data_IF_292930700641
#
_entry.id   IF_292930700641
#
_cell.length_a   1.000
_cell.length_b   1.000
_cell.length_c   1.000
_cell.angle_alpha   90.00
_cell.angle_beta   90.00
_cell.angle_gamma   90.00
#
_symmetry.space_group_name_H-M   'P 1'
#
loop_
_entity.id
_entity.type
_entity.pdbx_description
1 polymer ?
#
# COMPACT_ATOMS: atom_id res chain seq x y z
N UNK A 1 -13.22 16.53 24.09
CA UNK A 1 -13.20 15.36 24.28
C UNK A 1 -12.12 14.52 24.63
N UNK A 2 -12.63 13.13 24.91
CA UNK A 2 -11.70 12.19 25.33
C UNK A 2 -11.95 11.19 25.47
N UNK A 3 -11.60 10.12 25.45
CA UNK A 3 -11.83 8.66 25.34
C UNK A 3 -10.74 7.65 25.17
N UNK A 4 -10.99 6.28 26.22
CA UNK A 4 -9.99 5.42 26.02
C UNK A 4 -10.87 4.40 25.14
N UNK A 5 -9.76 3.77 24.08
CA UNK A 5 -10.05 3.15 23.11
C UNK A 5 -11.38 1.99 23.64
N UNK A 6 -10.80 1.29 24.56
CA UNK A 6 -11.51 0.33 25.46
C UNK A 6 -12.96 0.54 25.83
N UNK A 7 -13.48 1.58 26.12
CA UNK A 7 -14.65 2.46 26.55
C UNK A 7 -15.35 2.46 25.20
N UNK A 8 -14.82 2.86 24.12
CA UNK A 8 -16.05 3.35 23.04
C UNK A 8 -15.38 4.72 23.00
N UNK A 9 -15.69 5.24 21.76
CA UNK A 9 -15.61 6.79 20.84
C UNK A 9 -16.59 7.18 21.26
N UNK A 10 -18.33 7.06 21.20
CA UNK A 10 -19.37 7.60 21.44
C UNK A 10 -19.76 8.61 20.47
N UNK A 11 -19.14 8.01 18.83
CA UNK A 11 -19.46 8.32 17.61
C UNK A 11 -20.06 7.94 16.91
N UNK A 12 -20.52 8.42 15.88
CA UNK A 12 -21.71 7.50 15.00
C UNK A 12 -20.27 6.97 13.94
N UNK A 13 -19.07 7.55 14.18
CA UNK A 13 -17.81 7.19 13.24
C UNK A 13 -16.78 6.76 13.92
N UNK A 14 -15.99 5.78 13.91
CA UNK A 14 -14.79 5.99 14.34
C UNK A 14 -13.72 6.66 14.08
N UNK A 15 -13.07 7.90 14.54
CA UNK A 15 -12.32 8.68 14.27
C UNK A 15 -10.89 8.77 14.21
N UNK A 16 -10.69 7.19 14.53
CA UNK A 16 -9.37 7.16 14.90
C UNK A 16 -8.39 7.36 13.34
N UNK A 17 -9.37 6.38 12.29
CA UNK A 17 -8.72 6.71 10.99
C UNK A 17 -8.60 8.43 10.51
N UNK A 18 -9.40 9.27 10.57
CA UNK A 18 -9.44 10.64 10.67
C UNK A 18 -8.62 10.88 10.95
N UNK A 19 -8.22 11.09 12.55
CA UNK A 19 -6.60 11.65 13.24
C UNK A 19 -5.54 10.92 12.42
N UNK A 20 -5.71 9.81 11.96
CA UNK A 20 -4.09 9.56 11.29
C UNK A 20 -4.08 9.84 10.11
N UNK A 21 -3.91 11.13 9.82
CA UNK A 21 -4.21 11.36 8.14
C UNK A 21 -3.60 12.61 7.75
N UNK A 22 -3.16 12.91 6.44
CA UNK A 22 -3.39 12.10 5.21
C UNK A 22 -2.39 10.56 5.48
N UNK A 23 -2.98 9.37 4.90
CA UNK A 23 -2.13 8.27 4.74
C UNK A 23 -1.87 8.02 3.30
N UNK A 24 -0.72 7.37 3.38
CA UNK A 24 -0.39 7.21 1.64
C UNK A 24 -1.10 5.71 1.48
N UNK A 25 -1.24 5.12 0.51
CA UNK A 25 -2.22 4.12 -0.07
C UNK A 25 -0.80 3.29 -0.58
N UNK A 26 0.15 1.84 0.15
CA UNK A 26 0.26 0.85 -0.32
C UNK A 26 -0.38 -0.36 -1.18
N UNK A 27 -0.40 -0.02 -2.11
CA UNK A 27 -1.23 -0.83 -3.35
C UNK A 27 0.04 -2.10 -4.09
N UNK A 28 -0.55 -2.84 -2.73
CA UNK A 28 0.31 -4.22 -2.46
C UNK A 28 0.23 -5.42 -3.63
N UNK A 29 0.94 -5.76 -4.86
CA UNK A 29 1.09 -6.73 -5.51
C UNK A 29 1.58 -7.63 -4.59
N UNK A 30 1.16 -8.96 -4.94
CA UNK A 30 2.08 -10.34 -4.46
C UNK A 30 1.95 -11.56 -5.96
N UNK A 31 2.69 -12.44 -5.94
CA UNK A 31 2.33 -13.47 -6.81
C UNK A 31 2.05 -14.76 -5.89
N UNK A 32 1.09 -15.48 -6.03
CA UNK A 32 0.93 -17.00 -5.36
C UNK A 32 2.23 -18.13 -5.94
N UNK A 33 2.62 -18.98 -4.95
CA UNK A 33 3.44 -19.71 -5.63
C UNK A 33 3.03 -20.38 -6.84
N UNK A 34 1.65 -20.65 -6.77
CA UNK A 34 1.49 -21.32 -8.55
C UNK A 34 1.39 -20.08 -9.41
N UNK A 35 2.20 -18.78 -9.37
CA UNK A 35 1.94 -17.88 -10.26
C UNK A 35 0.63 -16.70 -10.37
N UNK A 36 -0.10 -17.30 -9.56
CA UNK A 36 -1.46 -15.95 -9.84
C UNK A 36 -1.22 -14.66 -9.11
N UNK A 37 -1.46 -13.58 -9.79
CA UNK A 37 -1.07 -12.19 -8.98
C UNK A 37 -2.30 -11.89 -8.13
N UNK A 38 -2.03 -11.44 -7.26
CA UNK A 38 -3.18 -10.24 -6.49
C UNK A 38 -2.89 -9.43 -6.19
N UNK A 39 -3.89 -8.30 -6.05
CA UNK A 39 -3.73 -7.00 -6.10
C UNK A 39 -4.46 -6.05 -4.84
N UNK A 40 -3.45 -5.75 -3.95
CA UNK A 40 -4.98 -4.73 -2.94
C UNK A 40 -4.59 -3.49 -2.19
N UNK A 41 -4.84 -2.81 -2.27
CA UNK A 41 -4.64 -1.41 -1.83
C UNK A 41 -4.73 -1.67 0.19
N UNK A 42 -3.84 -1.02 0.91
CA UNK A 42 -3.52 -1.15 2.13
C UNK A 42 -2.85 0.57 2.39
N UNK A 43 -4.11 1.34 3.24
CA UNK A 43 -3.85 2.30 4.00
C UNK A 43 -2.78 2.45 4.81
N UNK A 44 -2.88 1.58 5.65
CA UNK A 44 -1.80 1.55 7.24
C UNK A 44 -0.45 1.08 6.15
N UNK A 45 -0.05 1.76 5.68
CA UNK A 45 1.23 2.24 4.94
C UNK A 45 2.64 3.05 5.01
N UNK A 46 3.59 2.63 5.23
CA UNK A 46 4.83 3.63 5.23
C UNK A 46 6.27 3.13 4.89
N UNK A 47 6.70 3.96 4.72
CA UNK A 47 8.56 4.16 4.93
C UNK A 47 9.09 3.86 6.50
N UNK A 48 9.82 2.92 6.88
CA UNK A 48 10.29 2.82 7.88
C UNK A 48 11.99 2.90 8.09
N UNK A 49 13.06 3.06 7.10
CA UNK A 49 14.35 3.05 7.53
C UNK A 49 14.68 3.58 6.03
N UNK A 50 16.42 4.08 5.94
CA UNK A 50 16.32 4.65 4.71
C UNK A 50 17.95 3.85 4.59
N UNK A 51 18.34 3.00 5.20
CA UNK A 51 19.93 2.51 4.67
C UNK A 51 19.61 0.92 5.44
N UNK A 52 19.31 -0.27 4.89
CA UNK A 52 18.80 -0.01 3.38
C UNK A 52 17.62 0.43 3.33
N UNK A 53 16.98 1.12 2.02
CA UNK A 53 15.22 1.59 2.05
C UNK A 53 14.02 0.32 2.89
N UNK A 54 13.72 0.49 3.60
CA UNK A 54 12.49 -0.18 4.43
C UNK A 54 11.21 0.57 4.47
N UNK A 55 9.91 -0.23 4.20
CA UNK A 55 8.84 -0.08 4.07
C UNK A 55 8.23 -1.13 5.06
N UNK A 56 7.09 -0.59 5.35
CA UNK A 56 6.03 -1.59 5.58
C UNK A 56 4.43 -1.15 5.61
N UNK A 57 3.42 -2.68 4.96
CA UNK A 57 2.16 -2.27 5.42
C UNK A 57 1.52 -3.32 6.49
N UNK A 58 -0.04 -3.05 7.18
CA UNK A 58 -0.60 -3.58 7.87
C UNK A 58 -1.75 -4.21 7.30
N UNK A 59 -1.85 -5.60 7.35
CA UNK A 59 -3.45 -5.72 7.31
C UNK A 59 -4.04 -6.28 8.49
N UNK A 60 -5.24 -5.84 8.40
CA UNK A 60 -6.16 -5.64 9.70
C UNK A 60 -7.05 -6.75 9.61
N UNK A 61 -7.56 -7.50 8.69
CA UNK A 61 -8.62 -8.30 8.31
C UNK A 61 -8.48 -9.80 7.93
N UNK A 62 -9.56 -11.16 7.78
CA UNK A 62 -8.78 -12.06 7.36
C UNK A 62 -10.01 -12.46 6.16
N UNK A 63 -9.52 -13.38 5.52
CA UNK A 63 -10.49 -14.23 4.20
C UNK A 63 -11.36 -15.37 4.66
N UNK A 64 -11.94 -15.95 4.30
CA UNK A 64 -12.28 -17.53 5.41
C UNK A 64 -11.83 -18.44 4.47
N UNK A 65 -11.60 -18.25 3.66
CA UNK A 65 -10.19 -19.32 2.68
C UNK A 65 -8.77 -19.05 2.82
N UNK A 66 -8.65 -18.14 3.94
CA UNK A 66 -7.14 -17.95 4.32
C UNK A 66 -6.90 -18.27 5.37
N UNK A 67 -5.99 -18.93 5.30
CA UNK A 67 -5.42 -18.86 7.57
C UNK A 67 -5.30 -17.29 8.25
N UNK A 68 -6.20 -17.09 8.88
CA UNK A 68 -5.95 -16.54 9.67
C UNK A 68 -5.55 -14.89 9.22
N UNK A 69 -5.94 -14.65 7.91
CA UNK A 69 -4.79 -13.03 6.92
C UNK A 69 -5.93 -13.04 5.51
N UNK A 70 -5.19 -12.17 4.69
CA UNK A 70 -5.74 -11.50 3.54
C UNK A 70 -5.07 -12.69 2.40
N UNK A 71 -5.23 -12.79 1.46
CA UNK A 71 -4.25 -13.44 0.06
C UNK A 71 -2.95 -12.72 0.15
N UNK A 72 -2.72 -11.23 0.31
CA UNK A 72 -1.33 -10.89 0.14
C UNK A 72 -0.30 -11.02 1.14
N UNK A 73 -0.93 -11.40 2.19
CA UNK A 73 0.07 -11.74 3.28
C UNK A 73 0.08 -13.14 3.79
N UNK A 74 -0.39 -14.10 3.15
CA UNK A 74 -0.36 -15.59 2.76
C UNK A 74 0.79 -15.61 1.43
N UNK A 75 0.34 -15.18 0.39
CA UNK A 75 1.63 -14.72 -0.70
C UNK A 75 2.67 -14.56 -0.66
N UNK A 76 2.85 -13.81 0.19
CA UNK A 76 4.30 -13.07 1.08
C UNK A 76 4.80 -13.84 2.17
N UNK A 77 4.12 -14.34 2.72
CA UNK A 77 4.43 -15.86 3.49
C UNK A 77 5.53 -17.07 3.00
N UNK A 78 4.60 -17.17 2.12
CA UNK A 78 5.08 -18.50 1.46
C UNK A 78 6.32 -17.71 -0.07
N UNK A 79 6.35 -16.76 -0.37
CA UNK A 79 7.15 -16.37 -1.24
C UNK A 79 8.06 -15.47 -0.74
N UNK A 80 8.01 -14.98 0.23
CA UNK A 80 8.99 -13.54 1.21
C UNK A 80 9.11 -12.66 -0.21
N UNK A 81 8.49 -11.86 -0.99
CA UNK A 81 8.59 -10.62 -2.24
C UNK A 81 6.75 -10.15 -1.91
N UNK A 82 7.38 -9.27 -2.31
CA UNK A 82 5.97 -8.18 -2.95
C UNK A 82 6.16 -7.03 -3.75
N UNK A 83 5.46 -6.08 -4.24
CA UNK A 83 5.81 -4.75 -5.20
C UNK A 83 4.76 -4.07 -4.22
N UNK A 84 4.85 -3.21 -4.24
CA UNK A 84 3.82 -1.59 -3.73
C UNK A 84 4.15 -0.36 -4.78
N UNK A 85 2.62 -0.08 -4.90
CA UNK A 85 2.43 0.07 -6.26
C UNK A 85 2.15 1.95 -5.89
N UNK A 86 2.90 2.98 -6.15
CA UNK A 86 2.22 3.98 -5.57
C UNK A 86 0.83 4.38 -6.21
N UNK A 87 -0.04 5.11 -5.78
CA UNK A 87 -1.34 5.30 -6.59
C UNK A 87 -1.57 6.97 -6.70
N UNK A 88 -1.62 7.06 -8.10
CA UNK A 88 -1.99 8.32 -8.47
C UNK A 88 -3.33 8.69 -8.81
N UNK A 89 -4.11 9.90 -8.43
CA UNK A 89 -5.22 10.58 -8.51
C UNK A 89 -5.90 9.68 -9.59
N UNK A 90 -5.16 9.83 -10.85
CA UNK A 90 -5.60 9.10 -12.45
C UNK A 90 -6.24 7.87 -11.82
N UNK A 91 -5.96 6.87 -10.89
CA UNK A 91 -5.94 5.80 -10.86
C UNK A 91 -6.70 5.47 -9.97
N UNK A 92 -7.32 6.50 -9.04
CA UNK A 92 -8.33 6.21 -8.36
C UNK A 92 -9.53 5.47 -8.24
N UNK A 93 -9.89 5.18 -9.37
CA UNK A 93 -11.07 4.09 -9.58
C UNK A 93 -10.73 2.58 -9.98
N UNK A 94 -9.58 2.24 -10.53
CA UNK A 94 -8.99 1.16 -10.74
C UNK A 94 -8.63 1.00 -9.51
N UNK A 95 -7.66 1.44 -8.13
CA UNK A 95 -7.27 1.22 -7.18
C UNK A 95 -8.58 1.18 -6.53
N UNK A 96 -9.25 1.78 -6.12
CA UNK A 96 -10.41 1.19 -5.73
C UNK A 96 -11.60 0.07 -5.95
N UNK A 97 -11.83 -0.46 -7.07
CA UNK A 97 -11.83 -1.43 -8.09
C UNK A 97 -11.14 -2.76 -7.18
N UNK A 98 -9.93 -2.69 -6.88
CA UNK A 98 -9.14 -3.74 -6.99
C UNK A 98 -9.33 -4.14 -5.43
N UNK A 99 -10.10 -3.51 -4.46
CA UNK A 99 -10.78 -3.52 -2.59
C UNK A 99 -11.65 -4.36 -2.52
N UNK A 100 -12.14 -4.97 -3.83
CA UNK A 100 -13.02 -5.95 -4.14
C UNK A 100 -12.89 -7.26 -3.14
N UNK A 101 -13.40 -7.49 -2.30
CA UNK A 101 -13.86 -9.24 -1.81
C UNK A 101 -13.96 -10.18 -3.18
N UNK A 102 -12.87 -10.62 -3.91
CA UNK A 102 -13.11 -11.94 -4.56
C UNK A 102 -12.25 -12.94 -4.14
N UNK A 103 -13.06 -13.68 -4.56
CA UNK A 103 -12.76 -15.53 -4.61
C UNK A 103 -11.15 -15.65 -4.53
N UNK A 104 -10.51 -16.36 -3.85
CA UNK A 104 -9.38 -16.63 -4.07
C UNK A 104 -8.23 -16.86 -4.99
N UNK A 105 -7.46 -17.07 -5.98
CA UNK A 105 -6.94 -17.53 -7.22
C UNK A 105 -7.34 -16.23 -8.43
N UNK A 106 -8.28 -15.28 -7.89
CA UNK A 106 -8.95 -14.22 -9.35
C UNK A 106 -7.84 -13.01 -9.19
N UNK A 107 -7.21 -12.85 -10.16
CA UNK A 107 -6.56 -11.90 -10.47
C UNK A 107 -7.20 -10.33 -10.24
N UNK A 108 -6.83 -9.70 -9.11
CA UNK A 108 -7.38 -8.32 -9.18
C UNK A 108 -6.77 -7.31 -9.89
N UNK A 109 -5.82 -7.12 -10.85
CA UNK A 109 -5.38 -6.78 -12.11
C UNK A 109 -6.18 -6.57 -12.94
N UNK A 110 -6.55 -7.31 -13.38
CA UNK A 110 -7.38 -8.03 -14.74
C UNK A 110 -9.32 -8.12 -14.72
N UNK A 111 -9.43 -7.96 -13.05
CA UNK A 111 -10.77 -7.01 -12.84
C UNK A 111 -10.81 -6.08 -12.74
N UNK A 112 -9.58 -5.07 -12.38
CA UNK A 112 -9.63 -3.71 -12.09
C UNK A 112 -9.24 -3.05 -13.83
N UNK A 113 -9.39 -3.95 -14.57
CA UNK A 113 -8.64 -3.34 -15.80
C UNK A 113 -7.10 -2.91 -16.16
N UNK A 114 -6.18 -3.61 -15.13
CA UNK A 114 -4.98 -2.77 -15.36
C UNK A 114 -4.01 -3.98 -15.81
N UNK A 115 -3.03 -3.36 -15.82
CA UNK A 115 -1.99 -4.23 -16.57
C UNK A 115 -0.92 -4.43 -15.93
N UNK A 116 -0.75 -5.66 -16.07
CA UNK A 116 0.30 -6.15 -14.72
C UNK A 116 1.86 -6.43 -15.84
N UNK A 117 2.75 -5.73 -14.97
CA UNK A 117 4.25 -5.90 -15.88
C UNK A 117 4.68 -6.69 -14.69
N UNK A 118 6.17 -7.46 -15.07
CA UNK A 118 6.88 -8.22 -14.38
C UNK A 118 8.05 -7.15 -13.70
N UNK A 119 8.05 -7.45 -12.67
CA UNK A 119 9.42 -7.02 -11.37
C UNK A 119 10.97 -7.09 -12.06
N UNK A 120 11.40 -6.86 -11.78
CA UNK A 120 13.03 -7.02 -12.44
C UNK A 120 14.05 -7.61 -11.71
N UNK A 121 13.65 -7.39 -9.90
CA UNK A 121 14.28 -7.88 -8.72
C UNK A 121 13.66 -9.49 -8.11
N UNK A 122 12.42 -9.55 -8.19
CA UNK A 122 11.76 -10.08 -7.58
C UNK A 122 11.03 -10.86 -8.38
N UNK A 123 10.15 -11.99 -8.27
CA UNK A 123 8.94 -12.76 -9.01
C UNK A 123 7.53 -12.09 -9.04
N UNK A 124 7.68 -11.07 -8.99
CA UNK A 124 6.06 -9.97 -8.90
C UNK A 124 5.77 -9.83 -10.07
N UNK A 125 4.58 -9.00 -9.89
CA UNK A 125 3.83 -7.58 -11.02
C UNK A 125 4.07 -6.93 -10.28
N UNK A 126 3.92 -5.54 -10.93
CA UNK A 126 3.90 -4.17 -10.67
C UNK A 126 2.87 -3.71 -11.55
N UNK A 127 1.49 -2.65 -11.13
CA UNK A 127 1.24 -2.20 -12.19
C UNK A 127 1.55 -1.26 -13.00
N UNK A 128 1.01 -1.37 -14.54
CA UNK A 128 1.50 -0.62 -15.36
C UNK A 128 0.89 0.68 -15.26
N UNK A 129 2.11 2.00 -16.03
CA UNK A 129 1.96 3.09 -16.06
C UNK A 129 2.20 4.02 -14.55
N UNK A 130 2.52 3.10 -13.04
CA UNK A 130 2.21 4.08 -11.95
C UNK A 130 3.55 4.95 -11.94
N UNK A 131 3.42 5.77 -11.33
CA UNK A 131 4.04 6.86 -10.79
C UNK A 131 5.76 5.95 -10.32
N UNK A 132 5.18 5.33 -9.05
CA UNK A 132 6.60 4.99 -8.84
C UNK A 132 6.13 3.19 -8.67
N UNK A 133 7.34 1.99 -8.71
CA UNK A 133 6.67 0.76 -7.85
C UNK A 133 8.47 0.75 -7.10
N UNK A 134 8.10 -0.06 -5.94
CA UNK A 134 9.02 -0.68 -4.89
C UNK A 134 9.30 -2.23 -5.01
N UNK A 135 9.87 -2.45 -5.40
CA UNK A 135 10.02 -4.15 -5.52
C UNK A 135 11.03 -4.37 -3.71
N UNK A 136 9.82 -4.79 -2.98
CA UNK A 136 10.49 -5.68 -1.52
C UNK A 136 11.13 -7.45 -2.11
N UNK A 137 11.83 -7.66 -0.66
CA UNK A 137 11.96 -8.71 -0.30
C UNK A 137 11.40 -8.54 1.55
N UNK A 138 10.53 -9.79 1.75
CA UNK A 138 9.99 -9.54 3.04
C UNK A 138 11.28 -9.64 4.35
N UNK A 139 11.01 -9.06 5.29
CA UNK A 139 11.94 -9.08 6.87
C UNK A 139 11.92 -9.72 7.51
N UNK A 140 10.56 -9.05 7.86
CA UNK A 140 9.48 -9.94 9.18
C UNK A 140 8.06 -10.05 9.13
N UNK A 141 7.12 -10.67 9.25
CA UNK A 141 5.85 -10.42 9.54
C UNK A 141 5.77 -10.43 11.31
N UNK A 142 5.07 -9.76 11.54
CA UNK A 142 4.81 -9.08 13.37
C UNK A 142 3.20 -9.71 13.18
N UNK A 143 2.57 -10.45 14.36
CA UNK A 143 1.40 -10.67 14.65
C UNK A 143 1.32 -9.35 15.83
N UNK A 144 0.30 -8.33 15.33
CA UNK A 144 -0.06 -7.67 16.38
C UNK A 144 -1.26 -7.68 17.43
N UNK A 145 -1.58 -7.27 18.53
CA UNK A 145 -3.01 -7.41 19.47
C UNK A 145 -3.99 -7.30 18.69
N UNK A 146 -4.99 -8.45 18.59
CA UNK A 146 -6.19 -8.67 17.64
C UNK A 146 -5.85 -9.69 16.98
N UNK A 147 -7.29 -10.66 16.37
CA UNK A 147 -6.99 -12.03 15.99
C UNK A 147 -6.39 -11.40 14.40
N UNK A 148 -6.86 -10.60 13.71
CA UNK A 148 -6.52 -10.30 12.20
C UNK A 148 -5.76 -9.94 12.52
N UNK A 149 -4.91 -9.32 13.17
CA UNK A 149 -3.65 -8.00 13.07
C UNK A 149 -2.22 -8.32 12.27
N UNK A 150 -1.51 -8.16 11.47
CA UNK A 150 -0.46 -8.26 11.30
C UNK A 150 -0.22 -7.60 9.98
N UNK A 151 1.20 -6.82 10.52
CA UNK A 151 2.36 -5.96 9.94
C UNK A 151 3.67 -6.84 9.45
N UNK A 152 3.66 -6.28 7.91
CA UNK A 152 4.74 -7.01 7.10
C UNK A 152 5.92 -5.62 6.77
N UNK A 153 6.82 -5.91 7.35
CA UNK A 153 7.99 -5.32 6.70
C UNK A 153 8.93 -5.83 5.48
N UNK A 154 9.61 -5.03 4.74
CA UNK A 154 9.88 -5.25 3.66
C UNK A 154 11.02 -4.57 3.28
N UNK A 155 12.58 -5.16 2.70
CA UNK A 155 13.79 -4.51 2.41
C UNK A 155 12.92 -3.92 1.01
N UNK A 156 13.53 -2.87 0.36
CA UNK A 156 13.17 -1.98 -0.72
C UNK A 156 14.32 -2.47 -1.43
N UNK A 157 14.31 -3.25 -2.66
CA UNK A 157 15.42 -4.16 -3.56
C UNK A 157 15.52 -3.53 -5.04
N UNK A 158 14.50 -2.70 -5.21
CA UNK A 158 14.41 -2.38 -6.40
C UNK A 158 13.18 -1.16 -6.69
N UNK A 159 13.58 0.05 -6.90
CA UNK A 159 12.66 1.42 -7.72
C UNK A 159 12.29 1.39 -8.94
N UNK A 160 11.01 1.34 -8.89
CA UNK A 160 10.78 1.95 -10.81
C UNK A 160 10.08 3.29 -10.38
N UNK A 161 10.73 4.30 -11.53
CA UNK A 161 9.80 5.84 -11.59
C UNK A 161 9.52 6.23 -13.15
N UNK A 162 8.05 6.61 -13.34
CA UNK A 162 8.30 7.10 -14.18
C UNK A 162 8.59 8.19 -14.71
N UNK A 163 9.24 7.92 -15.66
CA UNK A 163 10.27 9.33 -16.36
C UNK A 163 9.13 10.62 -16.14
N UNK A 164 8.24 11.03 -16.40
CA UNK A 164 7.32 12.22 -16.77
C UNK A 164 6.99 12.89 -15.17
N UNK A 165 7.23 12.06 -14.36
CA UNK A 165 7.58 12.52 -13.05
C UNK A 165 8.86 13.15 -12.21
N UNK A 166 9.50 13.10 -13.31
CA UNK A 166 11.09 13.36 -12.97
C UNK A 166 11.22 15.02 -13.61
N UNK A 167 11.13 15.69 -12.74
CA UNK A 167 11.61 17.48 -13.29
C UNK A 167 13.17 18.09 -12.70
N UNK A 168 14.11 18.30 -13.18
CA UNK A 168 15.28 18.74 -13.02
C UNK A 168 16.04 17.75 -11.72
N UNK A 169 16.04 16.56 -11.96
CA UNK A 169 16.01 15.07 -11.31
C UNK A 169 15.81 15.16 -9.54
N UNK A 170 14.24 15.82 -9.82
CA UNK A 170 13.02 15.63 -8.48
C UNK A 170 12.55 14.69 -8.81
N UNK A 171 11.75 13.94 -8.19
CA UNK A 171 10.33 13.20 -8.17
C UNK A 171 9.48 14.18 -7.99
N UNK A 172 8.76 14.84 -8.71
CA UNK A 172 7.64 15.93 -7.97
C UNK A 172 6.81 15.19 -8.07
N UNK A 173 5.67 15.26 -7.19
CA UNK A 173 4.83 14.94 -6.62
C UNK A 173 3.93 15.49 -7.23
N UNK A 174 3.66 16.62 -7.50
CA UNK A 174 2.91 17.18 -8.07
C UNK A 174 2.15 16.85 -9.57
N UNK A 175 3.29 15.71 -10.49
CA UNK A 175 2.76 14.99 -11.58
C UNK A 175 2.03 14.17 -11.84
N UNK A 176 1.92 13.11 -10.55
CA UNK A 176 1.07 12.70 -10.55
C UNK A 176 0.27 12.38 -9.39
N UNK A 177 -0.05 13.95 -8.38
CA UNK A 177 -0.82 13.98 -7.37
C UNK A 177 -1.47 12.71 -6.34
N UNK A 178 0.02 12.14 -5.83
CA UNK A 178 -0.71 11.04 -4.86
C UNK A 178 -1.64 11.00 -3.53
N UNK A 179 -2.28 10.08 -4.18
CA UNK A 179 -3.41 9.32 -4.07
C UNK A 179 -3.16 9.34 -1.93
N UNK A 180 -4.20 10.04 -1.18
CA UNK A 180 -4.42 9.33 0.03
C UNK A 180 -5.38 9.01 0.46
N UNK A 181 -5.68 8.02 1.17
CA UNK A 181 -6.65 7.93 2.38
C UNK A 181 -6.67 8.66 3.36
N UNK A 182 -8.33 9.09 3.86
CA UNK A 182 -8.47 10.32 4.96
C UNK A 182 -8.84 9.08 6.60
N UNK A 183 -10.14 9.79 6.69
CA UNK A 183 -11.05 9.13 7.66
C UNK A 183 -12.24 8.51 6.91
N UNK A 184 -12.94 7.36 7.70
CA UNK A 184 -13.84 6.82 6.63
C UNK A 184 -14.42 6.05 5.06
N UNK A 185 -15.00 7.05 4.16
CA UNK A 185 -14.96 7.06 2.40
C UNK A 185 -13.81 7.86 2.18
N UNK A 186 -12.96 8.98 2.60
CA UNK A 186 -12.78 10.03 2.17
C UNK A 186 -11.31 9.74 1.93
N UNK A 187 -10.98 10.53 0.27
CA UNK A 187 -9.78 10.61 -0.13
C UNK A 187 -9.31 11.66 -0.39
N UNK A 188 -7.86 12.09 -0.60
CA UNK A 188 -7.77 13.69 -0.89
C UNK A 188 -6.53 12.97 -2.23
N UNK A 189 -6.03 14.55 -3.13
CA UNK A 189 -4.77 14.47 -3.28
C UNK A 189 -3.94 15.66 -3.09
N UNK A 190 -2.37 15.49 -3.66
CA UNK A 190 -1.81 16.23 -3.08
C UNK A 190 -1.67 17.18 -4.60
N UNK A 191 -2.17 18.05 -4.53
CA UNK A 191 -2.45 19.60 -5.81
C UNK A 191 -1.15 20.67 -5.28
N UNK A 192 -0.91 20.64 -4.09
CA UNK A 192 0.37 22.02 -3.74
C UNK A 192 1.15 21.78 -2.64
N UNK A 193 2.43 22.51 -3.07
CA UNK A 193 3.79 22.04 -2.50
C UNK A 193 3.63 23.31 -1.95
N UNK A 194 4.43 23.33 -0.40
CA UNK A 194 5.12 24.43 0.11
C UNK A 194 6.25 23.93 0.66
N UNK A 195 7.74 24.59 0.54
CA UNK A 195 8.98 24.17 1.75
C UNK A 195 8.72 25.04 2.68
N UNK A 196 9.31 24.01 3.82
CA UNK A 196 9.99 24.87 5.20
C UNK A 196 11.59 24.63 5.00
N UNK A 197 12.26 25.47 5.08
CA UNK A 197 13.47 25.33 5.71
C UNK A 197 13.66 24.74 6.88
N UNK A 198 14.88 24.12 7.46
CA UNK A 198 14.90 23.83 8.74
C UNK A 198 15.41 24.63 9.19
N UNK A 199 15.26 25.03 10.81
CA UNK A 199 15.90 25.50 11.52
C UNK A 199 17.16 25.60 11.53
N UNK A 200 17.79 24.48 11.20
CA UNK A 200 19.14 24.62 11.17
C UNK A 200 20.25 24.84 10.32
N UNK A 201 19.21 24.50 9.18
CA UNK A 201 19.54 25.17 7.43
C UNK A 201 20.30 27.12 7.27
#
# INVERSE_FOLDING_TARGET
>A
MFYRPEDGHGLPHNPFNAVVTPRPIGWISTRSGDGVNNLAPYSFFNAVAYVPPQVMFASTSTKADQDGTKDSIANIRETGIFCVNIVEYAMRDAMNKSSAALDKGTDEFAHAGLEAIDCETINCARVAGVPAALECKLTQIIDLPGEANKVAFGEVVGVHLRDDCLVDGIFDVTRYQPLSRLGYRDYAKVSDLFSLTRPDD
#
